data_IF_532476193962
#
_entry.id   IF_532476193962
#
_cell.length_a   1.000
_cell.length_b   1.000
_cell.length_c   1.000
_cell.angle_alpha   90.00
_cell.angle_beta   90.00
_cell.angle_gamma   90.00
#
_symmetry.space_group_name_H-M   'P 1'
#
loop_
_entity.id
_entity.type
_entity.pdbx_description
1 polymer ?
#
# COMPACT_ATOMS: atom_id res chain seq x y z
N UNK A 1 -6.69 -16.56 13.71
CA UNK A 1 -6.89 -15.87 15.22
C UNK A 1 -7.18 -13.86 14.90
N UNK A 2 -7.84 -13.57 15.80
CA UNK A 2 -7.96 -11.63 15.55
C UNK A 2 -6.54 -11.39 16.49
N UNK A 3 -5.34 -11.14 15.35
CA UNK A 3 -4.33 -10.46 15.89
C UNK A 3 -4.78 -8.54 16.69
N UNK A 4 -5.78 -8.12 16.39
CA UNK A 4 -6.14 -6.75 16.56
C UNK A 4 -6.11 -6.33 18.13
N UNK A 5 -6.79 -7.53 18.72
CA UNK A 5 -7.42 -7.54 20.02
C UNK A 5 -6.57 -8.52 21.05
N UNK A 6 -5.51 -8.78 20.54
CA UNK A 6 -4.43 -9.62 21.24
C UNK A 6 -3.72 -8.69 22.02
N UNK A 7 -3.13 -9.91 23.00
CA UNK A 7 -1.96 -9.35 23.95
C UNK A 7 -0.34 -9.39 22.97
N UNK A 8 0.13 -8.66 23.27
CA UNK A 8 1.50 -8.33 22.81
C UNK A 8 2.64 -9.70 22.76
N UNK A 9 2.52 -10.36 23.31
CA UNK A 9 3.08 -11.79 23.75
C UNK A 9 2.68 -12.65 22.69
N UNK A 10 1.14 -12.66 22.57
CA UNK A 10 0.40 -13.98 21.95
C UNK A 10 0.51 -13.04 20.30
N UNK A 11 1.05 -11.62 20.09
CA UNK A 11 1.36 -11.50 18.88
C UNK A 11 2.76 -11.54 18.32
N UNK A 12 3.34 -11.33 19.16
CA UNK A 12 5.13 -12.27 19.01
C UNK A 12 5.57 -13.65 18.67
N UNK A 13 4.47 -14.44 20.10
CA UNK A 13 4.94 -15.82 19.84
C UNK A 13 4.06 -16.44 18.98
N UNK A 14 2.67 -15.57 17.69
CA UNK A 14 2.43 -15.85 16.93
C UNK A 14 3.27 -15.68 15.07
N UNK A 15 4.11 -14.58 15.72
CA UNK A 15 4.94 -14.39 14.38
C UNK A 15 6.27 -15.23 14.44
N UNK A 16 7.08 -15.76 15.51
CA UNK A 16 8.00 -16.89 16.05
C UNK A 16 7.43 -18.07 15.29
N UNK A 17 5.98 -18.87 15.69
CA UNK A 17 5.83 -19.65 15.06
C UNK A 17 6.05 -19.72 13.65
N UNK A 18 4.94 -18.83 13.00
CA UNK A 18 4.88 -18.98 11.99
C UNK A 18 6.32 -18.89 10.92
N UNK A 19 7.38 -17.87 11.00
CA UNK A 19 8.55 -18.06 11.14
C UNK A 19 9.55 -19.56 11.27
N UNK A 20 8.94 -20.18 12.09
CA UNK A 20 9.85 -21.47 12.69
C UNK A 20 9.04 -22.27 11.34
N UNK A 21 8.19 -22.35 10.80
CA UNK A 21 7.86 -23.11 9.43
C UNK A 21 8.35 -23.30 8.50
N UNK A 22 10.01 -21.85 8.68
CA UNK A 22 10.75 -21.75 7.33
C UNK A 22 12.42 -22.41 8.30
N UNK A 23 12.27 -22.56 9.43
CA UNK A 23 13.49 -22.28 10.31
C UNK A 23 13.03 -22.67 11.70
N UNK A 24 13.13 -23.83 12.47
CA UNK A 24 12.66 -23.99 13.75
C UNK A 24 13.84 -22.80 14.95
N UNK A 25 15.07 -22.22 14.36
CA UNK A 25 15.81 -21.68 15.15
C UNK A 25 14.94 -20.34 15.62
N UNK A 26 14.13 -19.54 15.09
CA UNK A 26 13.16 -18.80 15.23
C UNK A 26 12.16 -18.47 16.20
N UNK A 27 12.44 -20.30 16.82
CA UNK A 27 11.51 -20.48 18.33
C UNK A 27 12.93 -20.12 19.72
N UNK A 28 13.86 -20.25 19.38
CA UNK A 28 14.95 -19.85 20.39
C UNK A 28 15.87 -18.90 20.50
N UNK A 29 16.25 -18.37 19.06
CA UNK A 29 16.57 -17.29 19.21
C UNK A 29 16.26 -15.93 20.18
N UNK A 30 17.23 -15.47 20.69
CA UNK A 30 16.99 -13.79 21.74
C UNK A 30 16.35 -13.19 20.89
N UNK A 31 15.23 -12.36 21.36
CA UNK A 31 14.87 -11.08 20.98
C UNK A 31 15.17 -9.54 21.60
N UNK A 32 16.17 -9.03 20.58
CA UNK A 32 16.87 -8.31 21.43
C UNK A 32 15.92 -6.91 21.78
N UNK A 33 14.91 -6.24 20.54
CA UNK A 33 13.84 -5.55 20.98
C UNK A 33 12.49 -5.96 19.99
N UNK A 34 11.66 -5.43 20.77
CA UNK A 34 10.15 -5.83 20.07
C UNK A 34 9.60 -4.00 20.03
N UNK A 35 8.96 -3.94 18.96
CA UNK A 35 7.84 -2.55 18.67
C UNK A 35 6.74 -3.12 17.75
N UNK A 36 5.89 -2.95 18.75
CA UNK A 36 4.39 -3.39 18.47
C UNK A 36 3.74 -2.08 17.97
N UNK A 37 3.09 -1.67 16.69
CA UNK A 37 2.08 -0.60 16.66
C UNK A 37 0.86 -1.29 15.91
N UNK A 38 -0.28 -0.69 16.62
CA UNK A 38 -2.39 -1.02 16.38
C UNK A 38 -2.39 0.33 16.00
N UNK A 39 -2.37 0.34 14.29
CA UNK A 39 -2.58 1.61 13.68
C UNK A 39 -4.34 1.38 13.43
N UNK A 40 -5.53 2.34 14.37
CA UNK A 40 -6.44 2.00 13.55
C UNK A 40 -6.82 2.64 12.60
N UNK A 41 -7.50 2.03 11.56
CA UNK A 41 -7.67 2.31 10.16
C UNK A 41 -6.48 3.07 9.37
N UNK A 42 -5.49 1.58 9.79
CA UNK A 42 -4.23 1.91 8.63
C UNK A 42 -4.56 1.41 7.15
N UNK A 43 -5.86 0.49 7.20
CA UNK A 43 -5.83 0.39 5.77
C UNK A 43 -7.26 0.55 5.40
N UNK A 44 -7.48 1.45 4.07
CA UNK A 44 -8.32 1.50 3.57
C UNK A 44 -8.73 0.15 2.93
N UNK A 45 -10.39 0.13 3.51
CA UNK A 45 -10.94 -1.04 3.33
C UNK A 45 -11.92 -0.61 1.96
N UNK A 46 -10.92 -1.17 0.90
CA UNK A 46 -11.73 -1.70 -0.31
C UNK A 46 -12.63 -2.50 -0.65
N UNK A 47 -13.77 -2.25 -0.84
CA UNK A 47 -14.96 -3.82 -1.27
C UNK A 47 -15.12 -3.39 -2.70
N UNK A 48 -16.15 -4.05 -3.20
CA UNK A 48 -16.48 -4.32 -4.78
C UNK A 48 -17.18 -3.36 -4.74
N UNK A 49 -17.05 -2.42 -5.34
CA UNK A 49 -17.90 -0.88 -5.87
C UNK A 49 -17.30 0.31 -4.95
N UNK A 50 -16.00 0.29 -4.39
CA UNK A 50 -15.15 1.68 -3.36
C UNK A 50 -14.44 2.34 -4.61
N UNK A 51 -14.18 1.62 -5.96
CA UNK A 51 -13.82 2.29 -7.38
C UNK A 51 -14.47 3.89 -7.70
N UNK A 52 -15.61 3.54 -7.55
CA UNK A 52 -16.49 4.76 -7.96
C UNK A 52 -16.61 5.87 -6.82
N UNK A 53 -16.32 5.62 -5.19
CA UNK A 53 -16.19 6.55 -4.21
C UNK A 53 -14.31 7.19 -4.34
N UNK A 54 -13.53 6.94 -5.34
CA UNK A 54 -12.46 7.26 -5.43
C UNK A 54 -12.42 8.64 -6.21
N UNK A 55 -11.98 9.61 -6.05
CA UNK A 55 -11.85 11.04 -6.56
C UNK A 55 -11.02 10.68 -7.59
N UNK A 56 -11.65 11.45 -8.55
CA UNK A 56 -10.60 12.17 -9.48
C UNK A 56 -9.64 13.08 -9.25
N UNK A 57 -8.64 12.79 -10.19
CA UNK A 57 -7.51 13.96 -9.69
C UNK A 57 -8.19 15.82 -10.05
N UNK A 58 -9.07 15.67 -10.49
CA UNK A 58 -10.17 16.73 -10.59
C UNK A 58 -11.85 16.44 -10.14
N UNK A 59 -12.17 16.45 -9.21
CA UNK A 59 -13.30 16.19 -8.92
C UNK A 59 -14.57 17.13 -9.39
N UNK A 60 -15.68 16.16 -9.94
CA UNK A 60 -16.28 16.61 -10.66
C UNK A 60 -17.32 18.28 -10.01
N UNK A 61 -17.37 19.12 -10.62
CA UNK A 61 -17.76 20.88 -9.88
C UNK A 61 -17.25 20.93 -9.02
N UNK A 62 -15.72 20.37 -9.18
CA UNK A 62 -14.40 20.98 -7.78
C UNK A 62 -14.44 22.80 -8.47
N UNK A 63 -14.16 23.45 -7.46
CA UNK A 63 -13.74 24.88 -8.03
C UNK A 63 -12.46 24.68 -8.53
N UNK A 64 -12.04 25.86 -9.61
CA UNK A 64 -10.95 26.06 -10.32
C UNK A 64 -10.05 26.18 -9.21
N UNK A 65 -8.57 25.03 -9.14
CA UNK A 65 -7.81 25.02 -8.57
C UNK A 65 -7.78 23.85 -7.57
N UNK A 66 -8.47 23.43 -7.07
CA UNK A 66 -8.48 21.94 -6.27
C UNK A 66 -8.17 21.26 -7.05
N UNK A 67 -6.97 20.39 -6.57
CA UNK A 67 -6.96 18.64 -7.04
C UNK A 67 -6.77 18.43 -6.08
N UNK A 68 -7.46 16.77 -6.46
CA UNK A 68 -6.69 16.01 -5.21
C UNK A 68 -5.85 14.70 -5.96
N UNK A 69 -4.66 14.33 -5.06
CA UNK A 69 -3.57 13.87 -5.07
C UNK A 69 -3.27 12.67 -3.95
N UNK A 70 -2.69 11.39 -3.98
CA UNK A 70 -2.86 10.42 -3.43
C UNK A 70 -2.89 9.22 -4.00
N UNK A 71 -2.47 7.96 -3.72
CA UNK A 71 -2.51 6.50 -3.56
C UNK A 71 -4.44 6.43 -3.79
N UNK A 72 -4.83 7.02 -2.68
CA UNK A 72 -6.58 6.59 -3.37
C UNK A 72 -7.75 7.65 -4.25
N UNK A 73 -6.49 8.11 -5.05
CA UNK A 73 -7.25 8.48 -6.52
C UNK A 73 -7.54 7.86 -7.12
N UNK A 74 -8.51 8.09 -7.97
CA UNK A 74 -9.20 6.89 -9.36
C UNK A 74 -8.23 6.48 -9.73
N UNK A 75 -8.58 5.11 -10.16
CA UNK A 75 -7.08 4.27 -11.46
C UNK A 75 -8.13 3.32 -12.14
N UNK A 76 -7.74 4.17 -13.30
CA UNK A 76 -8.95 3.33 -14.17
C UNK A 76 -8.34 3.50 -15.56
N UNK A 77 -8.04 3.15 -16.43
CA UNK A 77 -7.65 3.05 -18.09
C UNK A 77 -8.13 4.58 -18.32
N UNK A 78 -8.85 5.00 -18.48
CA UNK A 78 -9.24 6.32 -18.64
C UNK A 78 -8.24 7.63 -17.69
N UNK A 79 -7.61 7.11 -16.96
CA UNK A 79 -6.95 7.76 -15.58
C UNK A 79 -5.35 7.56 -15.73
N UNK A 80 -5.02 7.11 -17.18
CA UNK A 80 -3.63 6.54 -16.89
C UNK A 80 -2.71 7.68 -16.98
N UNK A 81 -3.13 9.06 -17.65
CA UNK A 81 -1.81 10.53 -17.22
C UNK A 81 -1.80 10.42 -15.97
N UNK A 82 -2.78 10.55 -15.41
CA UNK A 82 -2.78 10.89 -14.26
C UNK A 82 -1.99 9.37 -13.14
N UNK A 83 -2.09 8.78 -13.05
CA UNK A 83 -1.15 7.39 -12.29
C UNK A 83 0.03 6.70 -12.78
N UNK A 84 -0.31 7.34 -14.12
CA UNK A 84 1.38 6.44 -15.30
C UNK A 84 1.89 5.15 -15.09
N UNK A 85 0.58 4.19 -14.33
CA UNK A 85 0.80 2.82 -14.45
C UNK A 85 0.99 2.56 -13.10
N UNK A 86 1.06 3.56 -11.74
CA UNK A 86 1.06 3.21 -10.80
C UNK A 86 -0.47 2.96 -10.39
N UNK A 87 -0.07 1.33 -9.68
CA UNK A 87 -1.07 0.96 -9.03
C UNK A 87 -1.14 0.69 -7.15
N UNK A 88 -2.52 0.47 -6.82
CA UNK A 88 -3.19 0.26 -5.34
C UNK A 88 -2.42 1.32 -4.56
N UNK A 89 -2.23 1.25 -3.36
CA UNK A 89 -2.03 1.89 -2.21
C UNK A 89 -0.59 2.03 -2.04
N UNK A 90 0.14 2.43 -3.13
CA UNK A 90 1.45 2.81 -2.83
C UNK A 90 2.30 4.28 -2.76
N UNK A 91 2.97 4.36 -2.34
CA UNK A 91 3.86 5.58 -2.13
C UNK A 91 4.36 6.25 -3.29
N UNK A 92 4.35 5.48 -4.52
CA UNK A 92 4.38 5.77 -5.81
C UNK A 92 3.09 6.25 -6.22
N UNK A 93 1.99 5.79 -6.10
CA UNK A 93 1.21 6.12 -6.98
C UNK A 93 0.28 7.58 -5.92
N UNK A 94 1.01 7.37 -4.91
CA UNK A 94 0.77 9.25 -4.10
C UNK A 94 1.62 9.92 -4.82
N UNK A 95 3.17 10.00 -5.07
CA UNK A 95 4.10 10.76 -5.66
C UNK A 95 3.35 11.04 -7.37
N UNK A 96 3.05 10.43 -8.38
CA UNK A 96 3.11 10.07 -9.58
C UNK A 96 1.40 11.28 -9.62
N UNK A 97 0.37 10.67 -8.72
CA UNK A 97 -0.60 11.89 -8.83
C UNK A 97 -0.34 13.15 -8.26
N UNK A 98 0.52 13.07 -7.20
CA UNK A 98 1.16 14.59 -6.95
C UNK A 98 1.61 15.57 -8.02
N UNK A 99 2.18 14.95 -8.83
CA UNK A 99 3.05 15.37 -10.20
C UNK A 99 2.19 15.77 -10.90
N UNK A 100 1.40 15.05 -11.66
CA UNK A 100 -0.05 15.13 -12.56
C UNK A 100 -0.70 16.41 -11.85
N UNK A 101 -1.10 16.47 -10.83
CA UNK A 101 -2.20 17.71 -10.05
C UNK A 101 -1.03 19.03 -10.12
N UNK A 102 0.16 19.30 -9.60
CA UNK A 102 1.02 20.36 -9.77
C UNK A 102 1.49 20.40 -11.19
N UNK A 103 1.44 19.67 -12.54
CA UNK A 103 1.68 20.03 -13.39
C UNK A 103 0.28 20.80 -13.80
N UNK A 104 -1.03 19.79 -14.02
CA UNK A 104 -2.09 20.50 -14.10
C UNK A 104 -2.44 22.11 -13.42
N UNK A 105 -1.57 22.34 -12.01
CA UNK A 105 -2.24 23.51 -11.36
C UNK A 105 -0.99 24.79 -12.20
N UNK A 106 -0.35 23.90 -12.43
CA UNK A 106 1.31 24.77 -13.26
C UNK A 106 0.78 25.60 -14.84
N UNK A 107 -0.16 24.22 -15.76
CA UNK A 107 -0.93 25.18 -16.35
C UNK A 107 -2.00 26.05 -16.48
N UNK A 108 -2.95 25.51 -15.23
CA UNK A 108 -3.98 26.28 -14.82
C UNK A 108 -3.79 27.32 -14.95
N UNK A 109 -2.16 28.10 -14.03
CA UNK A 109 -2.72 29.19 -13.20
C UNK A 109 -0.76 30.25 -14.13
N UNK A 110 -0.04 29.21 -14.47
CA UNK A 110 1.11 30.00 -14.76
C UNK A 110 1.45 29.42 -16.16
N UNK A 111 0.23 29.74 -17.32
CA UNK A 111 1.02 29.49 -18.49
C UNK A 111 1.81 28.55 -19.17
N UNK A 112 2.11 27.59 -17.92
CA UNK A 112 3.51 26.52 -18.91
C UNK A 112 2.70 25.54 -19.66
N UNK A 113 3.00 26.36 -21.14
CA UNK A 113 2.89 24.83 -21.81
C UNK A 113 3.87 23.37 -21.89
N UNK A 114 3.59 22.60 -21.47
CA UNK A 114 4.34 21.67 -21.24
C UNK A 114 5.51 21.66 -20.31
N UNK A 115 5.33 21.40 -19.01
CA UNK A 115 6.54 20.72 -17.83
C UNK A 115 6.54 19.69 -18.56
N UNK A 116 7.09 18.92 -19.05
CA UNK A 116 7.99 17.82 -19.39
C UNK A 116 8.56 17.39 -18.39
N UNK A 117 7.89 16.89 -17.78
CA UNK A 117 8.19 15.31 -16.00
C UNK A 117 7.83 14.41 -16.85
N UNK A 118 8.27 13.97 -17.68
CA UNK A 118 8.38 12.68 -18.15
C UNK A 118 9.27 11.84 -16.58
N UNK A 119 8.15 11.78 -15.08
CA UNK A 119 8.76 10.98 -14.39
C UNK A 119 8.26 9.75 -14.76
N UNK A 120 8.95 8.95 -15.45
CA UNK A 120 8.90 7.57 -15.30
C UNK A 120 8.94 6.89 -13.87
N UNK A 121 7.71 5.73 -13.85
CA UNK A 121 7.82 4.60 -12.77
C UNK A 121 9.15 4.27 -12.28
N UNK A 122 9.60 4.48 -10.95
CA UNK A 122 10.69 3.78 -10.91
C UNK A 122 10.96 2.17 -11.13
N UNK A 123 11.89 1.83 -11.47
CA UNK A 123 11.89 -0.56 -11.64
C UNK A 123 11.89 -0.56 -10.04
N UNK A 124 10.97 -1.99 -10.34
CA UNK A 124 10.70 -2.55 -9.07
C UNK A 124 11.91 -2.87 -8.83
N UNK A 125 12.50 -3.10 -7.80
CA UNK A 125 13.43 -4.00 -7.20
C UNK A 125 13.25 -4.85 -6.59
N UNK A 126 13.89 -6.20 -6.75
CA UNK A 126 13.98 -7.47 -5.75
C UNK A 126 13.66 -7.34 -4.55
N UNK A 127 12.63 -8.44 -4.12
CA UNK A 127 12.81 -8.16 -2.55
C UNK A 127 13.66 -8.57 -1.97
N UNK A 128 14.14 -8.09 -0.48
CA UNK A 128 15.11 -8.25 -0.07
C UNK A 128 14.96 -10.12 0.63
N UNK A 129 16.06 -10.55 0.98
CA UNK A 129 16.35 -11.77 1.31
C UNK A 129 15.16 -12.07 3.03
N UNK A 130 15.13 -11.30 3.74
CA UNK A 130 14.50 -11.71 4.94
C UNK A 130 12.71 -11.37 4.21
N UNK A 131 12.37 -10.35 3.55
CA UNK A 131 11.16 -9.84 2.95
C UNK A 131 10.83 -11.42 2.07
N UNK A 132 11.55 -11.50 1.30
CA UNK A 132 11.11 -13.34 0.72
C UNK A 132 11.09 -14.73 1.59
N UNK A 133 11.62 -14.57 2.60
CA UNK A 133 11.66 -15.51 3.63
C UNK A 133 10.12 -15.43 4.10
N UNK A 134 10.01 -14.17 4.83
CA UNK A 134 8.73 -13.96 5.44
C UNK A 134 7.27 -14.08 4.84
N UNK A 135 7.42 -13.52 3.16
CA UNK A 135 6.40 -13.99 1.91
C UNK A 135 5.94 -15.66 1.97
N UNK A 136 7.33 -16.46 1.66
CA UNK A 136 7.71 -17.59 2.01
C UNK A 136 6.50 -18.54 2.82
N UNK A 137 7.14 -18.00 4.04
CA UNK A 137 6.24 -18.50 5.60
C UNK A 137 4.72 -18.06 5.84
N UNK A 138 4.38 -17.16 4.83
CA UNK A 138 3.38 -16.29 5.37
C UNK A 138 1.98 -17.76 4.20
N UNK A 139 2.49 -17.90 3.24
CA UNK A 139 2.26 -18.70 2.15
C UNK A 139 1.85 -20.41 2.41
N UNK A 140 3.14 -20.81 2.99
CA UNK A 140 3.36 -22.24 3.82
C UNK A 140 2.22 -21.92 4.79
N UNK A 141 2.19 -21.43 5.76
CA UNK A 141 1.28 -20.84 6.73
C UNK A 141 -0.27 -21.08 6.44
N UNK A 142 -0.62 -20.55 5.34
CA UNK A 142 -1.80 -20.60 4.64
C UNK A 142 -2.17 -21.68 4.11
N UNK A 143 -1.77 -22.28 3.30
CA UNK A 143 -0.97 -23.78 3.25
C UNK A 143 -1.77 -24.67 4.39
N UNK A 144 -0.98 -25.16 5.03
CA UNK A 144 -1.52 -25.52 6.77
C UNK A 144 -2.48 -25.40 7.59
N UNK A 145 -2.98 -23.78 6.84
CA UNK A 145 -4.69 -23.50 7.79
C UNK A 145 -4.16 -22.75 8.81
N UNK A 146 -3.11 -22.54 9.30
CA UNK A 146 -2.43 -21.59 9.98
C UNK A 146 -3.17 -19.95 10.37
N UNK A 147 -3.24 -19.88 9.05
CA UNK A 147 -3.77 -18.20 8.81
C UNK A 147 -5.33 -18.72 7.96
N UNK A 148 -6.15 -18.24 8.66
CA UNK A 148 -7.79 -18.29 8.20
C UNK A 148 -7.86 -16.68 7.34
N UNK A 149 -8.41 -16.70 6.36
CA UNK A 149 -8.58 -15.13 5.73
C UNK A 149 -10.23 -15.53 6.45
N UNK A 150 -10.82 -14.75 7.61
CA UNK A 150 -12.34 -14.25 8.11
C UNK A 150 -12.18 -13.29 6.75
N UNK A 151 -12.98 -13.56 5.32
CA UNK A 151 -13.27 -12.23 4.67
C UNK A 151 -14.69 -12.14 4.91
N UNK A 152 -14.82 -11.45 5.99
CA UNK A 152 -15.93 -10.89 6.32
C UNK A 152 -16.38 -9.14 6.09
#
# INVERSE_FOLDING_TARGET
QNLVNAEDDAIVSAARRTLALADERWLTLPICDVRLARAKNAATRFVPGSHSHTPAMIPDGAPRGLFCAGDVVRQSPADFNVHRGARGLSQEKALVTGLAAAEQAAKDFLGLREVSASVQPLAVDADEEHISIAKESVRRAREQGFVRLDLG
#
